data_IF_856298444675
#
_entry.id   IF_856298444675
#
_cell.length_a   1.000
_cell.length_b   1.000
_cell.length_c   1.000
_cell.angle_alpha   90.00
_cell.angle_beta   90.00
_cell.angle_gamma   90.00
#
_symmetry.space_group_name_H-M   'P 1'
#
loop_
_entity.id
_entity.type
_entity.pdbx_description
1 polymer ?
#
# COMPACT_ATOMS: atom_id res chain seq x y z
N UNK A 1 2.80 -9.02 -12.26
CA UNK A 1 2.48 -7.91 -11.79
C UNK A 1 2.53 -6.30 -12.70
N UNK A 2 1.89 -5.30 -12.92
CA UNK A 2 2.30 -4.54 -13.64
C UNK A 2 3.36 -3.83 -13.38
N UNK A 3 4.80 -3.37 -13.84
CA UNK A 3 5.53 -2.45 -13.45
C UNK A 3 5.57 -1.23 -13.41
N UNK A 4 5.93 -0.62 -11.86
CA UNK A 4 5.86 0.40 -11.59
C UNK A 4 7.24 1.47 -12.09
N UNK A 5 7.05 2.71 -13.09
CA UNK A 5 7.81 3.82 -13.32
C UNK A 5 9.07 3.96 -12.24
N UNK A 6 10.54 3.89 -12.70
CA UNK A 6 10.74 4.63 -11.22
C UNK A 6 10.62 6.01 -10.49
N UNK A 7 10.06 6.64 -11.48
CA UNK A 7 9.56 8.03 -11.09
C UNK A 7 8.24 8.22 -10.02
N UNK A 8 8.01 6.50 -10.27
CA UNK A 8 6.50 6.50 -9.36
C UNK A 8 6.69 5.60 -7.87
N UNK A 9 8.10 5.43 -8.36
CA UNK A 9 8.41 4.52 -6.76
C UNK A 9 8.08 4.84 -5.41
N UNK A 10 8.23 6.21 -5.39
CA UNK A 10 8.41 6.89 -4.13
C UNK A 10 6.93 7.25 -4.14
N UNK A 11 5.97 7.56 -4.78
CA UNK A 11 4.25 7.39 -4.84
C UNK A 11 3.65 6.33 -4.42
N UNK A 12 4.23 5.71 -4.99
CA UNK A 12 3.58 3.76 -4.52
C UNK A 12 3.97 3.98 -3.25
N UNK A 13 5.24 4.39 -2.33
CA UNK A 13 5.42 3.74 -1.74
C UNK A 13 4.75 4.74 -0.33
N UNK A 14 4.27 5.82 -0.87
CA UNK A 14 3.69 6.40 0.41
C UNK A 14 2.34 5.96 0.59
N UNK A 15 1.76 5.68 -0.60
CA UNK A 15 0.24 5.30 -0.19
C UNK A 15 -0.21 3.93 0.40
N UNK A 16 1.12 2.71 -0.03
CA UNK A 16 1.65 1.62 0.41
C UNK A 16 1.81 2.37 2.29
N UNK A 17 1.89 3.48 2.45
CA UNK A 17 2.27 3.21 4.05
C UNK A 17 1.05 4.05 4.44
N UNK A 18 0.25 4.96 3.60
CA UNK A 18 -0.94 5.78 4.04
C UNK A 18 -2.08 4.54 4.81
N UNK A 19 -2.42 3.72 3.62
CA UNK A 19 -2.89 2.36 4.29
C UNK A 19 -2.46 1.24 5.30
N UNK A 20 -1.22 1.41 5.49
CA UNK A 20 -1.08 0.71 6.35
C UNK A 20 -0.84 1.81 7.74
N UNK A 21 -1.13 3.12 7.85
CA UNK A 21 -1.47 3.73 9.23
C UNK A 21 -2.98 3.74 9.14
N UNK A 22 -3.57 3.63 8.44
CA UNK A 22 -5.27 3.70 8.01
C UNK A 22 -5.75 2.04 8.84
N UNK A 23 -4.93 1.08 8.39
CA UNK A 23 -5.42 -0.11 9.00
C UNK A 23 -4.28 -0.74 10.38
N UNK A 24 -3.82 -0.67 10.52
CA UNK A 24 -3.07 -0.89 11.36
C UNK A 24 -3.58 -0.79 12.96
N UNK A 25 -3.27 -1.80 13.52
CA UNK A 25 -3.12 -1.60 15.09
C UNK A 25 -2.49 -0.82 15.95
N UNK A 26 -2.85 -0.60 17.00
CA UNK A 26 -1.87 0.12 18.03
C UNK A 26 -0.49 -1.06 18.46
N UNK A 27 0.96 -0.66 18.42
CA UNK A 27 1.82 -1.59 18.10
C UNK A 27 2.07 -2.41 17.38
N UNK A 28 1.41 -2.59 15.84
CA UNK A 28 0.98 -3.49 15.02
C UNK A 28 2.39 -2.88 13.99
N UNK A 29 3.38 -3.92 13.39
CA UNK A 29 3.94 -3.54 12.54
C UNK A 29 3.26 -3.72 11.01
N UNK A 30 4.06 -3.25 9.71
CA UNK A 30 3.38 -3.22 8.42
C UNK A 30 3.27 -4.50 8.09
N UNK A 31 4.59 -5.56 8.29
CA UNK A 31 4.37 -6.90 7.79
C UNK A 31 2.81 -7.75 8.08
N UNK A 32 2.73 -7.45 9.37
CA UNK A 32 1.92 -7.88 10.63
C UNK A 32 0.49 -7.73 10.40
N UNK A 33 0.10 -6.11 10.07
CA UNK A 33 -0.98 -5.47 9.09
C UNK A 33 -1.31 -6.19 7.86
N UNK A 34 -0.28 -5.90 6.89
CA UNK A 34 -0.60 -6.58 5.59
C UNK A 34 -0.77 -8.16 5.69
N UNK A 35 -0.49 -9.47 6.58
CA UNK A 35 -0.62 -10.59 6.72
C UNK A 35 -2.09 -10.72 7.38
N UNK A 36 -2.81 -9.82 8.09
CA UNK A 36 -3.82 -9.97 8.93
C UNK A 36 -4.69 -9.30 7.91
N UNK A 37 -4.64 -7.80 7.16
CA UNK A 37 -5.81 -7.48 6.28
C UNK A 37 -5.38 -8.51 4.51
N UNK A 38 -4.87 -8.53 4.68
CA UNK A 38 -4.29 -9.24 3.35
C UNK A 38 -4.19 -7.96 2.08
N UNK A 39 -3.65 -8.91 0.96
CA UNK A 39 -3.05 -7.35 -0.38
C UNK A 39 -4.21 -6.51 -1.29
N UNK A 40 -5.36 -7.02 -1.09
CA UNK A 40 -6.57 -6.01 -1.47
C UNK A 40 -6.67 -4.66 -1.29
N UNK A 41 -6.21 -4.05 0.03
CA UNK A 41 -6.45 -2.77 0.33
C UNK A 41 -5.04 -2.06 0.31
N UNK A 42 -3.67 -2.84 0.04
CA UNK A 42 -2.79 -2.32 -0.61
C UNK A 42 -2.68 -2.19 -2.23
N UNK A 43 -3.28 -2.96 -2.61
CA UNK A 43 -3.34 -3.06 -4.53
C UNK A 43 -4.77 -2.24 -4.85
N UNK A 44 -5.69 -1.91 -4.07
CA UNK A 44 -6.71 -1.27 -4.64
C UNK A 44 -6.50 0.53 -4.57
N UNK A 45 -5.64 0.69 -3.40
CA UNK A 45 -4.66 1.84 -2.86
C UNK A 45 -4.04 2.57 -4.43
N UNK A 46 -3.02 1.60 -4.63
CA UNK A 46 -1.82 1.55 -5.90
C UNK A 46 -2.49 1.49 -6.65
N UNK A 47 -3.27 0.77 -7.68
CA UNK A 47 -4.19 1.05 -8.58
C UNK A 47 -4.69 1.79 -8.97
N UNK A 48 -5.88 2.48 -7.85
CA UNK A 48 -6.81 3.59 -8.14
C UNK A 48 -6.02 5.23 -8.70
N UNK A 49 -4.73 4.73 -8.58
CA UNK A 49 -3.66 6.16 -8.40
C UNK A 49 -2.94 5.84 -10.16
N UNK A 50 -2.98 4.90 -10.50
CA UNK A 50 -2.15 4.99 -11.77
C UNK A 50 -3.17 4.17 -12.78
N UNK A 51 -4.16 4.94 -12.51
CA UNK A 51 -5.51 4.76 -13.66
C UNK A 51 -6.25 6.09 -14.26
N UNK A 52 -5.07 7.46 -13.35
CA UNK A 52 -5.66 8.66 -14.43
C UNK A 52 -4.73 9.22 -15.34
#
# INVERSE_FOLDING_TARGET
GPAVEKKEVANVIGKLLDVYVDLRQENERFLDTYRRVGIGPFKENVYASNKR
#
